data_IF_653105076261
#
_entry.id   IF_653105076261
#
_cell.length_a   1.000
_cell.length_b   1.000
_cell.length_c   1.000
_cell.angle_alpha   90.00
_cell.angle_beta   90.00
_cell.angle_gamma   90.00
#
_symmetry.space_group_name_H-M   'P 1'
#
loop_
_entity.id
_entity.type
_entity.pdbx_description
1 polymer ?
#
# COMPACT_ATOMS: atom_id res chain seq x y z
N UNK A 1 -20.64 -13.21 5.63
CA UNK A 1 -19.40 -14.42 5.24
C UNK A 1 -18.62 -12.67 5.05
N UNK A 2 -19.24 -11.67 3.86
CA UNK A 2 -17.86 -10.70 3.65
C UNK A 2 -17.58 -9.93 5.01
N UNK A 3 -18.19 -9.68 6.01
CA UNK A 3 -17.45 -9.09 7.03
C UNK A 3 -16.36 -9.41 8.08
N UNK A 4 -16.44 -10.72 8.27
CA UNK A 4 -15.45 -11.30 8.63
C UNK A 4 -13.68 -11.02 8.12
N UNK A 5 -13.85 -11.23 6.56
CA UNK A 5 -13.35 -11.13 5.60
C UNK A 5 -12.36 -10.11 5.77
N UNK A 6 -13.26 -8.85 5.83
CA UNK A 6 -13.05 -7.49 6.17
C UNK A 6 -12.24 -6.84 7.22
N UNK A 7 -12.27 -8.11 8.29
CA UNK A 7 -11.79 -7.53 9.77
C UNK A 7 -10.14 -8.62 9.86
N UNK A 8 -10.28 -9.85 8.69
CA UNK A 8 -9.36 -10.47 9.13
C UNK A 8 -7.63 -9.83 9.22
N UNK A 9 -7.35 -8.52 9.10
CA UNK A 9 -6.41 -8.04 9.39
C UNK A 9 -5.86 -7.41 10.43
N UNK A 10 -7.34 -7.07 11.42
CA UNK A 10 -7.48 -6.68 12.65
C UNK A 10 -6.47 -7.30 14.00
N UNK A 11 -6.02 -9.02 13.51
CA UNK A 11 -5.22 -9.96 14.77
C UNK A 11 -3.80 -9.35 14.43
N UNK A 12 -3.37 -8.62 13.24
CA UNK A 12 -1.86 -8.35 12.64
C UNK A 12 -2.45 -7.00 13.23
N UNK A 13 -3.04 -6.23 12.94
CA UNK A 13 -2.52 -4.79 13.53
C UNK A 13 -2.81 -4.94 14.91
N UNK A 14 -2.97 -5.28 16.06
CA UNK A 14 -2.95 -5.67 17.14
C UNK A 14 -1.20 -6.37 17.43
N UNK A 15 -1.06 -7.28 16.63
CA UNK A 15 0.34 -7.58 16.54
C UNK A 15 1.34 -6.53 16.40
N UNK A 16 1.21 -5.81 15.24
CA UNK A 16 2.09 -4.21 14.52
C UNK A 16 2.11 -3.49 15.72
N UNK A 17 1.11 -3.32 16.91
CA UNK A 17 1.31 -2.88 18.01
C UNK A 17 1.65 -2.96 19.33
N UNK A 18 1.49 -4.29 19.59
CA UNK A 18 2.73 -4.64 20.35
C UNK A 18 3.99 -4.81 20.11
N UNK A 19 4.32 -4.96 19.21
CA UNK A 19 6.36 -4.63 18.20
C UNK A 19 6.45 -2.90 18.61
N UNK A 20 5.22 -2.21 18.04
CA UNK A 20 5.84 -0.48 18.49
C UNK A 20 5.83 -0.12 20.08
N UNK A 21 4.90 -0.65 20.40
CA UNK A 21 4.70 -0.84 22.30
C UNK A 21 6.11 -1.50 23.21
N UNK A 22 6.41 -2.32 21.72
CA UNK A 22 7.68 -2.85 22.92
C UNK A 22 9.25 -2.31 22.22
N UNK A 23 9.24 -0.88 21.50
CA UNK A 23 9.92 0.01 21.38
C UNK A 23 11.20 0.30 22.58
N UNK A 24 12.25 0.16 22.70
CA UNK A 24 13.18 0.42 24.10
C UNK A 24 12.54 2.49 24.37
N UNK A 25 12.22 2.56 25.53
CA UNK A 25 12.10 4.07 25.53
C UNK A 25 13.18 4.97 25.86
N UNK A 26 14.54 4.72 25.70
CA UNK A 26 15.56 5.65 24.93
C UNK A 26 15.59 6.13 23.85
N UNK A 27 14.09 5.42 22.86
CA UNK A 27 14.07 6.17 21.64
C UNK A 27 13.27 7.27 21.76
N UNK A 28 13.22 7.95 20.66
CA UNK A 28 12.55 9.08 20.69
C UNK A 28 10.62 8.43 20.16
N UNK A 29 9.76 9.41 20.22
CA UNK A 29 8.71 8.39 20.32
C UNK A 29 8.40 8.50 18.24
N UNK A 30 8.52 7.28 18.06
CA UNK A 30 8.22 6.84 16.91
C UNK A 30 7.10 7.34 16.08
N UNK A 31 7.27 8.31 14.86
CA UNK A 31 6.28 8.67 14.17
C UNK A 31 5.76 7.75 12.81
N UNK A 32 5.13 7.28 12.83
CA UNK A 32 4.55 6.28 12.18
C UNK A 32 2.93 6.57 11.68
N UNK A 33 2.49 5.83 10.77
CA UNK A 33 1.26 5.53 9.65
C UNK A 33 0.86 3.85 9.25
N UNK A 34 0.05 4.32 9.02
CA UNK A 34 -0.50 2.87 8.34
C UNK A 34 -0.93 3.17 7.20
N UNK A 35 -0.70 2.49 6.02
CA UNK A 35 -1.24 2.75 4.93
C UNK A 35 -1.53 1.17 3.85
N UNK A 36 -0.61 1.12 2.76
CA UNK A 36 -1.22 0.13 1.74
C UNK A 36 -1.95 -0.45 1.39
N UNK A 37 -2.47 -1.70 1.36
CA UNK A 37 -3.94 -2.46 0.67
C UNK A 37 -4.71 -2.53 1.46
N UNK A 38 -4.40 -2.21 2.88
CA UNK A 38 -5.92 -1.98 3.89
C UNK A 38 -6.17 -1.30 4.18
N UNK A 39 -5.14 0.02 4.16
CA UNK A 39 -6.30 1.26 4.17
C UNK A 39 -6.64 1.57 3.12
N UNK A 40 -6.83 1.25 1.67
CA UNK A 40 -7.12 1.15 0.45
C UNK A 40 -8.69 0.73 0.87
N UNK A 41 -8.70 -0.43 0.83
CA UNK A 41 -9.57 -1.11 1.12
C UNK A 41 -10.77 -0.81 1.80
N UNK A 42 -10.39 0.09 3.07
CA UNK A 42 -11.29 0.98 3.48
C UNK A 42 -12.09 2.05 3.10
N UNK A 43 -10.88 2.63 2.54
CA UNK A 43 -11.06 3.85 1.73
C UNK A 43 -12.25 3.40 0.20
N UNK A 44 -11.85 2.77 -0.35
CA UNK A 44 -12.30 2.23 -1.59
C UNK A 44 -13.74 1.38 -1.79
N UNK A 45 -13.21 -0.17 -0.89
CA UNK A 45 -14.38 -0.95 -0.69
C UNK A 45 -13.95 -1.91 -2.22
N UNK A 46 -12.59 -1.79 -2.25
CA UNK A 46 -12.34 -1.93 -4.24
C UNK A 46 -12.04 -3.86 -4.19
N UNK A 47 -11.61 -4.20 -3.38
CA UNK A 47 -10.68 -5.45 -2.71
C UNK A 47 -10.34 -5.90 -1.69
N UNK A 48 -10.35 -6.69 -1.12
CA UNK A 48 -9.92 -7.68 0.17
C UNK A 48 -8.44 -6.94 0.34
N UNK A 49 -7.74 -6.80 1.22
CA UNK A 49 -6.48 -6.94 1.81
C UNK A 49 -6.81 -7.08 3.37
N UNK A 50 -5.51 -8.04 3.48
CA UNK A 50 -4.94 -8.80 5.18
C UNK A 50 -3.72 -8.11 5.77
N UNK A 51 -2.43 -8.14 4.78
CA UNK A 51 -1.91 -7.99 5.07
C UNK A 51 -1.49 -6.07 5.73
N UNK A 52 -0.68 -5.70 6.90
CA UNK A 52 -0.96 -4.62 7.66
C UNK A 52 0.63 -3.81 7.33
N UNK A 53 0.59 -2.68 6.49
CA UNK A 53 2.03 -2.10 6.40
C UNK A 53 1.56 -0.77 7.47
N UNK A 54 3.01 -0.74 8.25
CA UNK A 54 3.09 0.37 9.30
C UNK A 54 4.43 1.47 8.19
N UNK A 55 4.45 2.46 8.32
CA UNK A 55 5.56 3.12 7.24
C UNK A 55 6.15 4.14 8.38
N UNK A 56 7.23 4.28 8.80
CA UNK A 56 8.02 4.94 9.69
C UNK A 56 8.53 5.71 8.62
N UNK A 57 9.29 7.07 8.98
CA UNK A 57 10.06 8.24 8.52
C UNK A 57 12.09 7.71 8.57
N UNK A 58 11.77 7.17 9.88
CA UNK A 58 13.30 6.77 10.25
C UNK A 58 14.07 5.56 10.21
N UNK A 59 14.69 4.67 9.51
CA UNK A 59 15.49 3.57 9.35
C UNK A 59 16.02 3.15 10.69
N UNK A 60 16.55 3.83 11.83
CA UNK A 60 16.89 3.28 12.52
C UNK A 60 16.27 2.43 13.72
N UNK A 61 14.96 2.77 13.69
CA UNK A 61 13.56 1.79 14.00
C UNK A 61 13.96 0.64 13.92
N UNK A 62 13.97 0.50 12.53
CA UNK A 62 14.00 -0.86 11.78
C UNK A 62 14.77 -2.01 12.74
N UNK A 63 15.90 -1.94 13.34
CA UNK A 63 16.64 -2.34 13.69
C UNK A 63 16.23 -2.92 15.20
N UNK A 64 15.57 -2.08 15.74
CA UNK A 64 14.79 -2.07 17.12
C UNK A 64 13.53 -2.79 17.07
N UNK A 65 12.72 -2.92 15.80
CA UNK A 65 11.29 -4.06 15.48
C UNK A 65 12.04 -5.02 14.65
N UNK A 66 13.54 -5.22 14.68
CA UNK A 66 13.38 -6.88 14.46
C UNK A 66 13.48 -7.87 15.75
N UNK A 67 13.19 -9.04 15.22
CA UNK A 67 13.08 -10.28 16.09
C UNK A 67 14.43 -10.24 16.62
N UNK A 68 15.46 -10.10 15.58
CA UNK A 68 16.87 -10.88 16.16
C UNK A 68 17.37 -9.97 17.42
N UNK A 69 16.44 -8.43 17.31
CA UNK A 69 17.21 -7.83 18.24
C UNK A 69 16.54 -7.19 19.51
N UNK A 70 15.26 -7.61 19.59
CA UNK A 70 14.28 -7.06 20.25
C UNK A 70 13.24 -8.56 20.54
N UNK A 71 13.71 -9.18 21.66
CA UNK A 71 13.37 -10.20 22.49
C UNK A 71 11.71 -10.25 22.06
N UNK A 72 10.94 -9.30 22.41
CA UNK A 72 9.52 -9.36 22.46
C UNK A 72 8.77 -8.75 21.27
N UNK A 73 9.74 -8.89 20.21
CA UNK A 73 9.27 -8.91 18.74
C UNK A 73 9.40 -10.38 18.22
N UNK A 74 10.37 -11.03 19.01
CA UNK A 74 10.87 -12.40 18.93
C UNK A 74 9.55 -13.62 19.28
N UNK A 75 9.03 -13.33 20.40
CA UNK A 75 8.00 -13.62 21.06
C UNK A 75 6.83 -13.49 20.45
N UNK A 76 6.57 -12.63 19.38
CA UNK A 76 5.36 -12.31 18.81
C UNK A 76 5.74 -13.50 17.00
N UNK A 77 6.72 -13.54 16.93
CA UNK A 77 7.11 -14.18 15.53
C UNK A 77 8.77 -14.28 15.25
N UNK A 78 9.07 -15.48 15.24
CA UNK A 78 10.41 -15.82 15.11
C UNK A 78 10.63 -16.15 13.32
N UNK A 79 9.64 -15.95 12.29
CA UNK A 79 9.41 -16.31 10.75
C UNK A 79 9.44 -14.50 10.56
N UNK A 80 10.48 -14.03 9.78
CA UNK A 80 10.61 -12.49 9.43
C UNK A 80 11.80 -12.61 8.40
N UNK A 81 11.58 -11.29 7.95
CA UNK A 81 12.52 -11.06 6.59
C UNK A 81 12.94 -9.49 6.91
N UNK A 82 14.26 -9.04 6.75
CA UNK A 82 14.79 -7.82 7.12
C UNK A 82 15.61 -7.34 6.09
N UNK A 83 15.64 -5.99 5.62
CA UNK A 83 16.63 -5.46 5.04
C UNK A 83 17.17 -4.11 5.44
N UNK A 84 17.67 -3.09 4.49
CA UNK A 84 18.15 -1.58 5.30
C UNK A 84 16.85 -0.27 5.23
N UNK A 85 15.71 -1.04 4.71
CA UNK A 85 14.01 -0.27 4.38
C UNK A 85 13.31 -0.80 4.96
N UNK A 86 13.42 -2.29 5.11
CA UNK A 86 11.81 -2.67 5.31
C UNK A 86 12.67 -3.78 6.95
N UNK A 87 11.62 -4.26 7.59
CA UNK A 87 11.13 -5.60 8.59
C UNK A 87 9.74 -5.86 8.39
N UNK A 88 9.39 -7.49 8.04
CA UNK A 88 8.82 -7.65 7.38
C UNK A 88 8.25 -9.04 8.55
N UNK A 89 7.13 -9.10 9.58
CA UNK A 89 7.19 -10.27 10.15
C UNK A 89 5.76 -10.94 9.78
N UNK A 90 6.17 -12.08 9.62
CA UNK A 90 5.20 -13.22 8.94
C UNK A 90 4.51 -14.39 10.37
N UNK A 91 3.26 -14.43 10.03
CA UNK A 91 1.88 -14.96 11.08
C UNK A 91 1.59 -16.16 10.47
N UNK A 92 2.27 -16.55 9.63
CA UNK A 92 1.70 -17.76 8.68
C UNK A 92 0.48 -17.25 7.47
N UNK A 93 -0.77 -18.65 8.24
CA UNK A 93 -2.00 -18.19 7.51
C UNK A 93 -2.75 -16.64 7.80
N UNK A 94 -1.63 -16.38 8.93
CA UNK A 94 -2.81 -14.98 9.25
C UNK A 94 -2.02 -14.08 8.53
N UNK A 95 -1.25 -14.06 8.16
CA UNK A 95 -0.96 -12.91 6.93
C UNK A 95 0.56 -12.06 7.70
N UNK A 96 0.92 -10.94 7.25
CA UNK A 96 2.27 -10.29 7.38
C UNK A 96 2.02 -8.69 7.87
N UNK A 97 2.82 -8.72 8.64
CA UNK A 97 3.36 -7.04 9.47
C UNK A 97 4.23 -6.97 8.52
N UNK A 98 4.19 -5.44 7.81
CA UNK A 98 5.12 -4.68 7.38
C UNK A 98 5.49 -3.47 7.88
N UNK A 99 6.62 -3.63 8.17
CA UNK A 99 7.11 -1.97 9.05
C UNK A 99 8.66 -1.28 7.87
N UNK A 100 7.95 -0.58 7.25
CA UNK A 100 8.79 0.03 5.91
C UNK A 100 9.15 1.38 6.20
N UNK A 101 10.63 1.55 6.55
CA UNK A 101 11.22 2.98 6.49
C UNK A 101 10.96 4.07 5.22
N UNK A 102 10.12 4.06 4.65
CA UNK A 102 9.48 5.18 3.67
C UNK A 102 9.04 6.81 3.76
N UNK A 103 9.48 7.35 3.66
CA UNK A 103 9.43 8.94 3.91
C UNK A 103 8.17 9.25 3.37
N UNK A 104 7.42 10.32 4.33
CA UNK A 104 6.18 10.56 2.71
C UNK A 104 6.46 11.62 1.89
N UNK A 105 5.41 11.71 0.65
CA UNK A 105 5.95 12.23 -0.08
C UNK A 105 4.87 13.43 -1.02
N UNK A 106 3.65 13.31 -0.65
CA UNK A 106 2.55 14.09 -0.58
C UNK A 106 2.65 14.89 0.88
N UNK A 107 2.54 16.16 0.28
CA UNK A 107 2.14 17.13 1.76
C UNK A 107 0.57 17.08 2.49
N UNK A 108 0.17 17.29 3.70
CA UNK A 108 -1.38 16.79 4.15
C UNK A 108 -1.64 15.60 4.31
N UNK A 109 -0.72 14.48 3.80
CA UNK A 109 -0.81 12.80 3.48
C UNK A 109 -1.52 12.07 4.58
N UNK A 110 -2.06 12.42 5.51
CA UNK A 110 -2.13 11.94 7.12
C UNK A 110 -4.01 11.84 7.12
N UNK A 111 -4.20 10.78 7.73
CA UNK A 111 -5.81 11.22 8.49
C UNK A 111 -5.93 10.26 9.35
N UNK A 112 -6.57 11.09 10.47
CA UNK A 112 -6.97 10.64 11.93
C UNK A 112 -7.75 9.42 12.05
N UNK A 113 -7.40 8.38 12.75
CA UNK A 113 -8.84 7.42 13.07
C UNK A 113 -8.36 6.89 14.23
N UNK A 114 -9.18 5.99 14.55
CA UNK A 114 -9.14 5.18 16.07
C UNK A 114 -9.74 3.45 15.49
N UNK A 115 -8.34 2.65 15.85
CA UNK A 115 -9.02 1.31 15.79
C UNK A 115 -8.38 1.16 16.74
N UNK A 116 -9.55 0.15 17.71
CA UNK A 116 -9.31 -0.89 18.87
C UNK A 116 -9.40 0.32 19.96
N UNK A 117 -9.69 1.50 20.10
CA UNK A 117 -9.19 2.63 20.65
C UNK A 117 -8.20 3.27 20.88
N UNK A 118 -6.95 2.76 20.70
CA UNK A 118 -5.63 3.50 19.68
C UNK A 118 -6.03 4.46 18.64
N UNK A 119 -6.11 5.64 18.92
CA UNK A 119 -5.47 6.90 17.73
C UNK A 119 -3.98 6.47 17.00
N UNK A 120 -4.67 6.77 15.72
CA UNK A 120 -3.59 6.54 14.47
C UNK A 120 -3.59 7.50 13.43
N UNK A 121 -2.65 7.33 12.79
CA UNK A 121 -2.65 8.03 11.95
C UNK A 121 -2.70 6.71 10.51
N UNK A 122 -3.49 7.22 9.26
CA UNK A 122 -3.48 6.30 8.03
C UNK A 122 -3.16 7.23 6.93
N UNK A 123 -2.37 6.57 6.29
CA UNK A 123 -2.15 7.22 5.12
C UNK A 123 -3.45 7.62 4.14
N UNK A 124 -3.32 8.64 3.78
CA UNK A 124 -4.27 8.75 2.45
C UNK A 124 -3.87 8.21 1.31
N UNK A 125 -5.04 7.86 0.94
CA UNK A 125 -5.06 7.45 -1.12
C UNK A 125 -3.91 7.51 -1.93
N UNK A 126 -3.73 8.87 -1.76
CA UNK A 126 -2.80 9.62 -2.86
C UNK A 126 -1.23 9.89 -2.30
N UNK A 127 -1.07 9.73 -0.56
CA UNK A 127 0.46 8.67 -0.67
C UNK A 127 0.47 7.56 -0.51
N UNK A 128 -0.30 6.45 -0.31
CA UNK A 128 -0.57 5.46 -0.43
C UNK A 128 0.30 5.13 -1.90
N UNK A 129 -0.62 5.45 -2.95
CA UNK A 129 -0.21 5.41 -4.59
C UNK A 129 0.81 5.86 -4.79
N UNK A 130 1.13 7.33 -4.46
CA UNK A 130 2.48 7.90 -4.42
C UNK A 130 3.78 7.16 -3.98
N UNK A 131 3.42 6.40 -3.26
CA UNK A 131 4.97 5.80 -2.19
C UNK A 131 4.85 4.54 -3.47
N UNK A 132 4.10 4.03 -3.66
CA UNK A 132 3.84 2.70 -4.44
C UNK A 132 4.58 3.05 -6.21
N UNK A 133 4.24 4.25 -6.97
CA UNK A 133 4.97 4.54 -7.80
C UNK A 133 6.17 5.18 -7.80
N UNK A 134 6.63 5.47 -6.34
CA UNK A 134 8.25 5.92 -6.24
C UNK A 134 9.17 4.79 -5.94
N UNK A 135 8.77 4.57 -4.56
CA UNK A 135 9.33 3.04 -4.20
C UNK A 135 9.46 1.80 -4.73
N UNK A 136 8.52 1.73 -5.19
CA UNK A 136 8.59 0.07 -5.85
C UNK A 136 7.96 0.71 -7.64
N UNK A 137 8.73 1.53 -8.19
CA UNK A 137 7.96 1.64 -9.42
C UNK A 137 8.44 0.40 -10.21
N UNK A 138 9.75 0.01 -10.60
CA UNK A 138 10.43 -1.40 -11.27
C UNK A 138 9.62 -2.66 -10.46
N UNK A 139 9.57 -2.83 -8.69
CA UNK A 139 8.26 -3.86 -8.69
C UNK A 139 7.16 -3.92 -9.12
N UNK A 140 6.23 -2.56 -9.74
CA UNK A 140 5.02 -2.56 -9.98
C UNK A 140 4.01 -3.70 -10.47
N UNK A 141 3.43 -4.28 -9.30
CA UNK A 141 2.87 -5.63 -9.30
C UNK A 141 1.23 -5.23 -10.09
N UNK A 142 0.38 -6.45 -10.36
CA UNK A 142 -0.45 -6.44 -10.82
C UNK A 142 -2.07 -5.60 -10.00
N UNK A 143 -1.60 -6.24 -8.50
CA UNK A 143 -2.56 -5.21 -7.63
C UNK A 143 -2.09 -3.69 -7.32
N UNK A 144 -0.83 -3.47 -7.94
CA UNK A 144 -0.91 -1.59 -8.11
C UNK A 144 -1.60 -0.90 -9.39
N UNK A 145 -1.41 -1.58 -10.05
CA UNK A 145 -1.83 -1.39 -11.39
C UNK A 145 -3.42 -1.19 -11.24
N UNK A 146 -3.91 -2.40 -10.55
CA UNK A 146 -5.53 -2.45 -9.99
C UNK A 146 -5.40 -1.16 -8.60
N UNK A 147 -5.30 -1.22 -7.85
CA UNK A 147 -5.22 0.17 -6.73
C UNK A 147 -5.13 1.03 -7.62
N UNK A 148 -4.03 1.85 -8.51
CA UNK A 148 -4.06 2.74 -9.30
C UNK A 148 -5.30 3.13 -10.23
N UNK A 149 -5.96 2.15 -10.71
CA UNK A 149 -7.14 2.13 -11.79
C UNK A 149 -7.97 2.54 -10.65
N UNK A 150 -8.74 1.79 -9.62
CA UNK A 150 -9.36 2.66 -9.24
C UNK A 150 -8.94 3.90 -8.41
N UNK A 151 -7.64 4.54 -8.21
CA UNK A 151 -7.37 5.77 -7.52
C UNK A 151 -7.74 6.74 -8.58
N UNK A 152 -7.39 6.52 -9.95
CA UNK A 152 -7.25 7.10 -10.92
C UNK A 152 -9.36 7.65 -11.57
N UNK A 153 -9.76 6.97 -10.94
CA UNK A 153 -11.03 6.88 -11.27
C UNK A 153 -11.93 7.73 -10.19
N UNK A 154 -10.85 7.13 -8.99
CA UNK A 154 -11.96 7.71 -7.75
C UNK A 154 -11.66 9.26 -7.34
N UNK A 155 -10.27 9.27 -7.45
CA UNK A 155 -9.72 10.69 -7.12
C UNK A 155 -9.10 11.70 -8.04
N UNK A 156 -9.35 12.11 -8.96
CA UNK A 156 -8.67 12.40 -10.33
C UNK A 156 -8.60 14.11 -9.91
N UNK A 157 -8.96 14.75 -8.72
CA UNK A 157 -8.65 15.83 -8.64
C UNK A 157 -7.16 15.74 -7.65
N UNK A 158 -7.32 14.28 -6.80
CA UNK A 158 -5.72 14.26 -5.79
C UNK A 158 -4.53 13.48 -6.88
N UNK A 159 -5.31 12.64 -7.93
CA UNK A 159 -4.43 12.50 -9.11
C UNK A 159 -3.33 14.10 -9.86
N UNK A 160 -4.46 14.76 -10.08
CA UNK A 160 -3.80 16.17 -10.78
C UNK A 160 -3.08 16.77 -9.78
N UNK A 161 -3.21 17.26 -8.40
CA UNK A 161 -2.57 17.92 -7.38
C UNK A 161 -1.05 16.92 -7.35
N UNK A 162 -0.93 15.76 -7.31
CA UNK A 162 0.44 14.82 -7.39
C UNK A 162 1.03 14.21 -8.32
N UNK A 163 0.80 14.83 -9.80
CA UNK A 163 0.77 14.67 -10.57
C UNK A 163 2.08 14.07 -11.07
N UNK A 164 3.49 15.06 -10.10
CA UNK A 164 4.75 15.05 -10.46
C UNK A 164 5.41 13.83 -9.96
N UNK A 165 5.03 14.00 -8.51
CA UNK A 165 5.33 12.24 -8.03
C UNK A 165 5.03 11.03 -8.22
N UNK A 166 3.05 11.39 -9.13
CA UNK A 166 2.98 9.95 -9.85
C UNK A 166 4.07 9.37 -10.42
N UNK A 167 4.55 10.39 -11.32
CA UNK A 167 4.92 9.79 -12.46
C UNK A 167 6.42 10.45 -12.72
N UNK A 168 6.87 10.46 -11.50
CA UNK A 168 8.24 10.68 -11.13
C UNK A 168 8.96 9.23 -11.85
N UNK A 169 8.56 7.97 -12.06
CA UNK A 169 9.23 7.31 -12.44
C UNK A 169 8.80 6.59 -13.21
N UNK A 170 7.69 7.34 -14.39
CA UNK A 170 7.09 6.91 -15.28
C UNK A 170 7.43 5.86 -16.12
N UNK A 171 9.09 5.85 -16.28
CA UNK A 171 9.46 4.52 -17.45
C UNK A 171 9.70 3.84 -16.62
N UNK A 172 9.80 3.52 -15.60
CA UNK A 172 9.80 2.15 -14.82
C UNK A 172 8.37 1.58 -14.79
N UNK A 173 7.62 2.14 -14.60
CA UNK A 173 6.41 1.68 -14.07
C UNK A 173 5.78 1.32 -15.94
N UNK A 174 6.04 2.52 -16.89
CA UNK A 174 5.78 1.45 -18.06
C UNK A 174 6.58 0.40 -18.91
N UNK A 175 7.44 0.10 -18.86
CA UNK A 175 8.12 -0.75 -18.52
C UNK A 175 7.66 -2.15 -18.15
N UNK A 176 7.38 -2.20 -16.79
CA UNK A 176 6.08 -3.19 -15.81
C UNK A 176 4.85 -3.34 -17.07
N UNK A 177 4.27 -2.03 -17.24
CA UNK A 177 3.10 -2.66 -17.98
C UNK A 177 2.88 -3.18 -19.22
N UNK A 178 3.84 -2.69 -19.83
CA UNK A 178 4.35 -3.27 -21.03
C UNK A 178 4.42 -4.95 -20.99
N UNK A 179 5.25 -5.28 -19.44
CA UNK A 179 5.62 -6.56 -19.51
C UNK A 179 4.19 -7.57 -19.83
N UNK A 180 3.56 -7.01 -19.01
CA UNK A 180 2.07 -7.57 -18.79
C UNK A 180 1.19 -7.41 -19.49
N UNK A 181 1.21 -6.17 -20.90
CA UNK A 181 0.70 -6.36 -21.66
C UNK A 181 1.16 -7.31 -23.19
N UNK A 182 2.72 -7.62 -22.68
CA UNK A 182 2.95 -9.01 -23.94
C UNK A 182 3.14 -10.23 -23.23
N UNK A 183 3.15 -10.33 -21.98
CA UNK A 183 3.04 -11.37 -21.26
C UNK A 183 1.63 -12.01 -20.50
N UNK A 184 0.46 -12.06 -21.57
CA UNK A 184 -0.61 -12.03 -20.60
C UNK A 184 -0.71 -12.92 -19.89
N UNK A 185 -0.42 -14.61 -20.02
CA UNK A 185 -0.61 -15.57 -18.98
C UNK A 185 0.03 -15.32 -17.48
N UNK A 186 1.25 -14.33 -17.45
CA UNK A 186 1.71 -13.47 -16.48
C UNK A 186 0.79 -12.92 -15.82
N UNK A 187 0.03 -11.60 -17.01
CA UNK A 187 -0.92 -10.72 -16.05
C UNK A 187 -2.13 -11.35 -15.59
N UNK A 188 -2.48 -12.71 -16.28
CA UNK A 188 -4.09 -13.23 -15.92
C UNK A 188 -3.62 -14.25 -14.49
N UNK A 189 -2.62 -14.53 -14.49
CA UNK A 189 -2.25 -15.25 -13.13
C UNK A 189 -2.04 -14.26 -11.71
N UNK A 190 -1.44 -12.80 -12.20
CA UNK A 190 -1.45 -12.04 -10.91
C UNK A 190 -2.88 -11.37 -10.74
N UNK A 191 -3.08 -10.81 -11.57
CA UNK A 191 -4.59 -9.90 -11.60
C UNK A 191 -5.40 -10.62 -10.77
N UNK A 192 -5.85 -12.54 -11.20
CA UNK A 192 -6.18 -13.70 -11.20
C UNK A 192 -6.64 -13.45 -9.55
N UNK A 193 -5.53 -13.14 -8.38
CA UNK A 193 -5.10 -13.62 -7.20
C UNK A 193 -5.94 -12.44 -6.37
N UNK A 194 -6.13 -11.25 -6.91
CA UNK A 194 -7.21 -10.14 -6.30
C UNK A 194 -8.57 -10.94 -6.42
N UNK A 195 -8.73 -10.57 -5.11
CA UNK A 195 -10.23 -10.84 -4.52
C UNK A 195 -11.15 -9.20 -4.47
N UNK A 196 -11.49 -9.03 -5.75
CA UNK A 196 -12.41 -7.68 -5.80
C UNK A 196 -13.98 -7.70 -4.98
N UNK A 197 -13.90 -6.85 -4.36
CA UNK A 197 -15.39 -6.37 -3.72
C UNK A 197 -16.25 -6.49 -4.88
N UNK A 198 -17.74 -6.74 -4.75
CA UNK A 198 -19.04 -6.80 -5.97
C UNK A 198 -18.96 -5.98 -6.80
N UNK A 199 -18.85 -4.69 -6.49
CA UNK A 199 -18.55 -2.87 -7.03
C UNK A 199 -17.81 -3.30 -8.08
N UNK A 200 -16.38 -3.92 -8.02
CA UNK A 200 -15.02 -3.86 -8.70
C UNK A 200 -14.81 -4.94 -9.39
N UNK A 201 -16.02 -6.19 -9.42
CA UNK A 201 -15.90 -7.29 -10.15
C UNK A 201 -15.06 -7.54 -11.64
N UNK A 202 -15.69 -6.07 -12.39
CA UNK A 202 -15.39 -6.20 -13.99
C UNK A 202 -13.54 -4.93 -13.82
N UNK A 203 -13.06 -4.63 -12.60
CA UNK A 203 -12.28 -3.65 -12.77
C UNK A 203 -10.63 -4.80 -12.95
N UNK A 204 -10.34 -5.71 -12.85
CA UNK A 204 -9.67 -6.51 -13.22
C UNK A 204 -9.66 -6.68 -14.54
N UNK A 205 -10.09 -6.91 -15.26
CA UNK A 205 -10.21 -6.62 -17.21
C UNK A 205 -9.57 -5.44 -17.32
N UNK A 206 -10.10 -4.52 -16.79
CA UNK A 206 -9.92 -3.18 -17.22
C UNK A 206 -8.90 -2.43 -16.62
N UNK A 207 -8.37 -2.99 -15.79
CA UNK A 207 -6.94 -2.32 -14.94
C UNK A 207 -6.18 -1.67 -15.75
N UNK A 208 -5.14 -2.63 -16.44
CA UNK A 208 -4.06 -2.65 -17.33
C UNK A 208 -4.23 -1.96 -18.18
N UNK A 209 -5.40 -1.32 -18.73
CA UNK A 209 -5.95 -0.62 -19.46
C UNK A 209 -5.90 1.02 -19.82
N UNK A 210 -6.47 0.94 -18.15
CA UNK A 210 -6.88 2.49 -17.90
C UNK A 210 -5.50 3.12 -17.42
N UNK A 211 -4.22 2.12 -16.93
CA UNK A 211 -3.21 2.63 -16.18
C UNK A 211 -2.34 3.31 -17.39
N UNK A 212 -2.17 2.31 -18.44
CA UNK A 212 -1.48 2.52 -19.47
C UNK A 212 -2.00 3.68 -19.98
N UNK A 213 -3.42 4.14 -20.51
CA UNK A 213 -4.04 4.97 -21.23
C UNK A 213 -3.56 6.19 -20.15
N UNK A 214 -3.42 6.31 -19.07
CA UNK A 214 -2.95 7.74 -17.82
C UNK A 214 -0.97 7.70 -18.53
N UNK A 215 -0.36 6.43 -17.95
CA UNK A 215 1.12 6.77 -18.12
C UNK A 215 1.26 7.32 -20.09
N UNK A 216 0.38 7.14 -20.39
CA UNK A 216 0.94 7.03 -22.03
C UNK A 216 0.89 8.60 -22.65
N UNK A 217 -0.48 9.40 -21.84
CA UNK A 217 -0.47 10.62 -21.74
C UNK A 217 -0.96 11.58 -20.56
N UNK A 218 -0.32 11.79 -19.16
CA UNK A 218 -0.96 11.48 -18.24
C UNK A 218 -1.96 13.05 -18.24
N UNK A 219 -1.31 14.42 -18.65
CA UNK A 219 -1.35 15.68 -19.46
C UNK A 219 -3.17 15.49 -19.94
N UNK A 220 -3.23 14.63 -20.96
CA UNK A 220 -3.99 14.29 -22.02
C UNK A 220 -5.28 13.64 -21.09
N UNK A 221 -4.78 12.73 -20.16
CA UNK A 221 -5.87 12.19 -19.47
C UNK A 221 -6.36 12.98 -18.37
N UNK A 222 -5.58 13.68 -17.50
CA UNK A 222 -6.12 15.08 -16.94
C UNK A 222 -7.17 16.17 -17.80
N UNK A 223 -6.63 16.06 -18.81
CA UNK A 223 -8.17 17.35 -19.66
C UNK A 223 -9.02 16.46 -19.65
N UNK A 224 -9.03 15.18 -20.20
CA UNK A 224 -10.60 14.23 -20.01
C UNK A 224 -11.09 14.23 -19.29
N UNK A 225 -10.84 13.68 -17.89
CA UNK A 225 -11.48 13.83 -16.58
C UNK A 225 -12.12 15.36 -16.15
N UNK A 226 -11.81 16.56 -17.27
CA UNK A 226 -12.40 18.17 -16.57
C UNK A 226 -13.43 18.37 -17.72
N UNK A 227 -13.31 17.32 -18.84
CA UNK A 227 -15.01 17.21 -19.88
C UNK A 227 -15.80 16.38 -19.59
N UNK A 228 -15.20 15.70 -18.26
CA UNK A 228 -16.81 14.96 -17.90
C UNK A 228 -17.41 14.97 -16.50
N UNK A 229 -17.35 16.51 -16.68
CA UNK A 229 -17.73 16.70 -14.95
C UNK A 229 -18.54 17.72 -15.41
#
# INVERSE_FOLDING_TARGET
MDSSRLQSWEPLFDRAMSAIDSLPPHLPKLEWTIGGGTVLMFQYRHRFSRDVDIFITDAQYLTALSPRLNDKVEDLTTQYREDSQHVKLIFGDLGEVDFVAAPRLVVNSTQAATIHGRSVLLDKPEEIIAKKCFYRADGFTARDVFDMAVFLAKDPAAVKKNLDILTARADDIQRRLEFYATNKAHWDKEIGRISPLPGFSHYPQQALSKVQKFYASPERWLRSQALTR
#
